data_IF_885550584272
#
_entry.id   IF_885550584272
#
_cell.length_a   1.000
_cell.length_b   1.000
_cell.length_c   1.000
_cell.angle_alpha   90.00
_cell.angle_beta   90.00
_cell.angle_gamma   90.00
#
_symmetry.space_group_name_H-M   'P 1'
#
loop_
_entity.id
_entity.type
_entity.pdbx_description
1 polymer ?
#
# COMPACT_ATOMS: atom_id res chain seq x y z
N UNK A 1 -1.40 12.08 16.30
CA UNK A 1 -1.10 11.17 15.45
C UNK A 1 -0.62 11.27 14.26
N UNK A 2 0.26 11.14 14.00
CA UNK A 2 1.05 11.30 12.85
C UNK A 2 0.58 10.92 11.30
N UNK A 3 0.25 11.19 10.57
CA UNK A 3 -0.45 10.46 9.26
C UNK A 3 0.94 10.84 8.76
N UNK A 4 0.88 9.35 8.30
CA UNK A 4 1.71 8.64 7.47
C UNK A 4 1.71 8.93 5.62
N UNK A 5 2.52 9.70 5.46
CA UNK A 5 2.26 10.30 3.79
C UNK A 5 3.09 9.43 3.19
N UNK A 6 2.64 9.18 1.94
CA UNK A 6 3.33 8.18 0.74
C UNK A 6 3.58 9.29 -0.15
N UNK A 7 4.69 9.17 -0.70
CA UNK A 7 5.17 10.47 -1.60
C UNK A 7 5.85 9.16 -3.00
N UNK A 8 5.39 9.35 -4.07
CA UNK A 8 5.67 8.41 -5.35
C UNK A 8 5.38 9.88 -6.90
N UNK A 9 5.69 9.30 -7.54
CA UNK A 9 6.35 9.85 -8.70
C UNK A 9 5.10 9.02 -9.82
N UNK A 10 4.23 9.38 -10.92
CA UNK A 10 3.65 8.55 -11.51
C UNK A 10 4.49 8.29 -12.84
N UNK A 11 5.17 7.37 -13.22
CA UNK A 11 6.25 7.48 -14.55
C UNK A 11 5.45 6.18 -15.50
N UNK A 12 3.91 6.86 -16.04
CA UNK A 12 3.32 6.26 -16.81
C UNK A 12 3.76 6.40 -18.32
N UNK A 13 3.60 5.68 -19.24
CA UNK A 13 3.42 5.88 -20.78
C UNK A 13 3.81 7.24 -21.32
N UNK A 14 2.54 7.74 -20.84
CA UNK A 14 2.43 8.98 -21.37
C UNK A 14 3.11 10.12 -20.71
N UNK A 15 3.16 10.17 -19.55
CA UNK A 15 4.56 11.03 -18.29
C UNK A 15 5.75 10.86 -19.43
N UNK A 16 6.08 9.61 -19.84
CA UNK A 16 7.53 9.40 -20.25
C UNK A 16 7.57 9.95 -21.48
N UNK A 17 6.06 9.82 -22.63
CA UNK A 17 6.01 10.48 -23.92
C UNK A 17 6.19 12.03 -23.64
N UNK A 18 5.59 12.59 -22.85
CA UNK A 18 5.67 14.30 -22.47
C UNK A 18 7.18 14.89 -22.17
N UNK A 19 7.59 13.47 -21.17
CA UNK A 19 9.36 14.01 -21.21
C UNK A 19 10.19 14.04 -22.38
N UNK A 20 10.04 13.17 -23.12
CA UNK A 20 10.35 12.83 -24.46
C UNK A 20 10.44 13.97 -25.38
N UNK A 21 9.17 14.25 -25.62
CA UNK A 21 9.10 15.27 -26.41
C UNK A 21 9.38 16.84 -25.55
N UNK A 22 9.49 17.24 -24.35
CA UNK A 22 9.92 18.00 -23.99
C UNK A 22 11.57 17.79 -24.24
N UNK A 23 12.07 16.94 -24.06
CA UNK A 23 13.64 16.84 -24.30
C UNK A 23 13.81 17.15 -25.65
N UNK A 24 13.05 16.44 -26.73
CA UNK A 24 13.40 16.72 -27.66
C UNK A 24 13.33 17.83 -28.45
N UNK A 25 12.92 19.02 -28.39
CA UNK A 25 12.09 20.19 -28.32
C UNK A 25 13.39 21.13 -27.58
N UNK A 26 14.27 20.68 -26.66
CA UNK A 26 15.42 21.21 -25.27
C UNK A 26 16.54 21.58 -26.94
N UNK A 27 17.06 22.85 -26.71
CA UNK A 27 17.95 23.44 -27.84
C UNK A 27 19.41 23.42 -27.34
N UNK A 28 19.89 22.94 -25.65
CA UNK A 28 20.66 22.80 -24.77
C UNK A 28 21.90 23.94 -24.75
N UNK A 29 21.31 25.56 -25.71
CA UNK A 29 22.14 25.91 -25.75
C UNK A 29 23.24 25.99 -25.21
N UNK A 30 22.31 26.53 -23.33
CA UNK A 30 23.42 26.83 -22.24
C UNK A 30 24.25 26.07 -21.69
N UNK A 31 24.06 24.50 -22.06
CA UNK A 31 24.99 23.33 -21.90
C UNK A 31 26.12 23.36 -23.06
N UNK A 32 25.52 23.66 -24.38
CA UNK A 32 26.68 23.85 -25.06
C UNK A 32 28.09 24.81 -25.05
N UNK A 33 27.40 26.35 -24.38
CA UNK A 33 28.00 27.54 -24.45
C UNK A 33 28.52 27.74 -23.12
N UNK A 34 28.22 26.77 -21.81
CA UNK A 34 28.78 26.70 -20.81
C UNK A 34 30.75 26.44 -20.76
N UNK A 35 31.46 27.20 -20.18
CA UNK A 35 32.78 27.11 -20.56
C UNK A 35 33.43 25.57 -19.40
N UNK A 36 33.02 26.00 -18.46
CA UNK A 36 33.75 24.40 -17.51
C UNK A 36 32.69 23.30 -17.34
N UNK A 37 33.40 22.31 -17.05
CA UNK A 37 32.61 20.96 -16.67
C UNK A 37 31.39 20.86 -15.84
N UNK A 38 31.47 21.48 -15.11
CA UNK A 38 30.77 21.12 -13.94
C UNK A 38 29.51 22.00 -14.26
N UNK A 39 29.79 23.54 -14.64
CA UNK A 39 28.59 24.48 -15.24
C UNK A 39 27.66 23.60 -16.42
N UNK A 40 28.48 22.63 -17.37
CA UNK A 40 27.89 22.45 -18.14
C UNK A 40 27.04 21.23 -17.84
N UNK A 41 27.42 20.01 -16.36
CA UNK A 41 26.58 19.40 -16.00
C UNK A 41 25.77 19.85 -15.42
N UNK A 42 25.34 20.70 -14.36
CA UNK A 42 24.69 21.56 -13.75
C UNK A 42 23.41 22.22 -14.37
N UNK A 43 24.26 22.92 -15.57
CA UNK A 43 23.21 23.15 -16.81
C UNK A 43 22.38 22.40 -17.44
N UNK A 44 22.83 21.00 -17.59
CA UNK A 44 22.05 19.55 -18.51
C UNK A 44 21.03 19.21 -16.99
N UNK A 45 21.70 18.97 -16.17
CA UNK A 45 20.86 18.29 -15.00
C UNK A 45 19.80 19.17 -14.55
N UNK A 46 20.15 20.72 -14.49
CA UNK A 46 19.12 21.33 -13.84
C UNK A 46 18.03 21.06 -14.70
N UNK A 47 17.60 21.70 -16.22
CA UNK A 47 16.98 21.20 -17.38
C UNK A 47 16.24 19.65 -17.55
N UNK A 48 17.49 18.67 -17.28
CA UNK A 48 16.66 17.49 -17.01
C UNK A 48 15.80 17.29 -15.78
N UNK A 49 16.00 17.43 -15.03
CA UNK A 49 15.13 17.99 -13.69
C UNK A 49 13.67 18.22 -13.88
N UNK A 50 14.01 19.83 -14.52
CA UNK A 50 12.88 20.57 -14.23
C UNK A 50 11.90 19.90 -15.56
N UNK A 51 12.39 19.09 -16.44
CA UNK A 51 11.11 18.61 -17.19
C UNK A 51 10.85 17.09 -16.88
N UNK A 52 11.54 16.86 -16.45
CA UNK A 52 11.37 15.09 -15.45
C UNK A 52 9.96 15.61 -13.92
N UNK A 53 10.64 16.82 -13.47
CA UNK A 53 9.71 16.99 -12.36
C UNK A 53 8.22 17.57 -13.20
N UNK A 54 8.24 18.04 -14.06
CA UNK A 54 7.09 18.88 -14.96
C UNK A 54 6.10 17.03 -15.78
N UNK A 55 6.93 16.47 -15.83
CA UNK A 55 5.91 15.45 -16.66
C UNK A 55 5.96 14.38 -16.08
N UNK A 56 6.76 14.04 -14.34
CA UNK A 56 6.55 13.09 -13.36
C UNK A 56 6.21 13.94 -11.69
N UNK A 57 4.96 14.63 -11.64
CA UNK A 57 4.80 14.96 -10.98
C UNK A 57 4.92 14.38 -9.21
N UNK A 58 5.44 14.96 -8.32
CA UNK A 58 5.56 14.24 -7.32
C UNK A 58 4.23 13.94 -6.37
N UNK A 59 3.46 12.99 -6.28
CA UNK A 59 2.06 12.91 -6.15
C UNK A 59 2.31 12.48 -4.23
N UNK A 60 1.76 13.17 -3.42
CA UNK A 60 1.54 13.03 -1.87
C UNK A 60 0.04 12.78 -1.91
N UNK A 61 -0.31 11.30 -1.40
CA UNK A 61 -1.34 10.64 -1.17
C UNK A 61 -1.35 10.23 0.56
N UNK A 62 -2.10 10.53 1.91
CA UNK A 62 -2.66 10.49 3.06
C UNK A 62 -2.86 9.01 3.24
N UNK A 63 -1.78 8.11 3.49
CA UNK A 63 -2.37 6.75 3.79
C UNK A 63 -3.22 6.75 5.25
N UNK A 64 -4.40 6.47 5.21
CA UNK A 64 -5.23 5.72 5.48
C UNK A 64 -5.06 4.30 6.28
N UNK A 65 -4.74 4.39 7.19
CA UNK A 65 -4.70 3.25 8.06
C UNK A 65 -6.26 2.59 7.66
N UNK A 66 -6.17 1.84 6.76
CA UNK A 66 -7.23 0.56 7.25
C UNK A 66 -7.57 -0.21 8.00
N UNK A 67 -8.64 0.23 9.21
CA UNK A 67 -8.50 -1.17 10.05
C UNK A 67 -9.45 -2.27 9.36
N UNK A 68 -8.36 -3.16 9.80
CA UNK A 68 -9.54 -4.51 9.20
C UNK A 68 -10.27 -4.59 9.92
N UNK A 69 -11.36 -4.24 9.83
CA UNK A 69 -13.03 -4.22 10.80
C UNK A 69 -13.65 -5.53 11.18
N UNK A 70 -13.10 -6.66 10.30
CA UNK A 70 -13.35 -8.25 10.58
C UNK A 70 -12.59 -8.63 11.49
N UNK A 71 -11.16 -8.62 11.94
CA UNK A 71 -10.08 -8.61 12.68
C UNK A 71 -10.43 -8.42 14.19
N UNK A 72 -11.28 -9.71 14.75
CA UNK A 72 -11.61 -9.00 16.47
C UNK A 72 -10.28 -9.42 17.60
N UNK A 73 -10.28 -8.95 18.45
CA UNK A 73 -9.46 -8.99 19.60
C UNK A 73 -8.69 -10.61 19.46
N UNK A 74 -10.08 -11.22 19.19
CA UNK A 74 -9.55 -13.01 19.95
C UNK A 74 -9.05 -13.46 18.70
N UNK A 75 -8.97 -12.95 17.22
CA UNK A 75 -7.87 -13.39 16.20
C UNK A 75 -6.41 -12.89 16.58
N UNK A 76 -6.77 -11.76 16.56
CA UNK A 76 -5.08 -10.91 17.43
C UNK A 76 -5.09 -11.50 17.85
N UNK A 77 -5.44 -12.52 19.33
CA UNK A 77 -4.83 -13.29 20.30
C UNK A 77 -4.31 -14.38 20.06
N UNK A 78 -5.12 -15.36 19.25
CA UNK A 78 -5.05 -16.11 18.50
C UNK A 78 -3.67 -16.27 17.58
N UNK A 79 -3.76 -15.17 16.77
CA UNK A 79 -2.24 -14.94 15.74
C UNK A 79 -1.07 -14.70 16.90
N UNK A 80 -1.52 -13.97 17.87
CA UNK A 80 -0.12 -13.79 18.67
C UNK A 80 0.69 -15.10 19.28
N UNK A 81 -0.28 -15.59 20.29
CA UNK A 81 -0.18 -16.78 20.63
C UNK A 81 0.48 -17.86 19.48
N UNK A 82 -0.36 -17.48 18.37
CA UNK A 82 0.48 -18.87 17.43
C UNK A 82 1.84 -18.41 17.07
N UNK A 83 2.16 -16.93 16.73
CA UNK A 83 3.61 -16.53 16.70
C UNK A 83 4.64 -17.19 18.44
N UNK A 84 3.64 -16.93 19.27
CA UNK A 84 4.97 -17.19 20.77
C UNK A 84 5.47 -18.78 20.54
N UNK A 85 4.29 -19.56 20.08
CA UNK A 85 4.45 -21.15 20.35
C UNK A 85 5.14 -21.31 18.90
N UNK A 86 5.05 -20.49 17.45
CA UNK A 86 6.37 -20.85 16.53
C UNK A 86 7.64 -20.33 17.36
N UNK A 87 7.79 -19.41 17.99
CA UNK A 87 8.78 -19.27 18.38
C UNK A 87 9.50 -20.39 19.35
N UNK A 88 9.08 -20.85 20.15
CA UNK A 88 9.11 -21.76 21.50
C UNK A 88 9.56 -22.94 20.71
N UNK A 89 8.85 -23.49 19.75
CA UNK A 89 9.03 -24.60 18.76
C UNK A 89 10.10 -25.07 18.30
N UNK A 90 10.75 -23.76 17.84
CA UNK A 90 11.89 -23.45 17.35
C UNK A 90 13.17 -23.97 18.83
N UNK A 91 13.27 -23.85 19.72
CA UNK A 91 14.15 -24.29 20.85
C UNK A 91 13.52 -25.73 21.47
N UNK A 92 12.25 -25.78 21.09
CA UNK A 92 11.48 -27.23 22.23
C UNK A 92 10.97 -27.77 20.86
N UNK A 93 11.41 -28.98 20.13
CA UNK A 93 10.66 -29.69 19.15
C UNK A 93 9.31 -30.45 19.37
N UNK A 94 9.58 -31.08 20.52
CA UNK A 94 8.03 -31.44 21.69
C UNK A 94 6.96 -30.55 20.91
N UNK A 95 7.31 -29.31 20.79
CA UNK A 95 6.04 -28.48 20.92
C UNK A 95 5.15 -28.51 19.30
N UNK A 96 6.49 -28.80 18.41
CA UNK A 96 5.79 -29.14 16.87
C UNK A 96 4.59 -29.00 16.82
N UNK A 97 3.71 -30.80 17.41
CA UNK A 97 2.37 -30.61 17.30
C UNK A 97 1.57 -30.08 17.66
N UNK A 98 2.18 -29.27 18.99
CA UNK A 98 0.76 -28.41 19.29
C UNK A 98 0.96 -27.21 18.33
N UNK A 99 1.74 -26.97 18.13
CA UNK A 99 2.56 -25.84 17.22
C UNK A 99 1.28 -26.05 15.88
N UNK A 100 1.08 -27.25 14.77
CA UNK A 100 0.50 -27.86 13.83
C UNK A 100 -0.71 -27.27 14.53
N UNK A 101 -0.96 -28.40 15.79
CA UNK A 101 -2.69 -28.09 16.00
C UNK A 101 -3.40 -27.00 15.97
N UNK A 102 -2.60 -25.86 16.48
CA UNK A 102 -2.96 -24.64 16.93
C UNK A 102 -3.07 -23.48 15.71
N UNK A 103 -1.86 -24.03 14.80
CA UNK A 103 -2.25 -23.67 13.17
C UNK A 103 -3.09 -23.91 12.79
N UNK A 104 -3.98 -24.63 12.84
CA UNK A 104 -5.33 -25.48 12.53
C UNK A 104 -6.12 -24.70 12.44
N UNK A 105 -6.41 -24.37 14.12
CA UNK A 105 -7.45 -23.71 14.98
C UNK A 105 -7.47 -22.35 14.33
N UNK A 106 -6.07 -22.00 14.78
CA UNK A 106 -5.81 -20.39 14.19
C UNK A 106 -6.39 -19.80 12.98
N UNK A 107 -6.30 -20.41 11.52
CA UNK A 107 -6.95 -20.51 10.44
C UNK A 107 -8.09 -21.26 10.05
N UNK A 108 -8.55 -21.86 10.67
CA UNK A 108 -10.21 -22.44 11.25
C UNK A 108 -10.87 -20.98 11.55
N UNK A 109 -10.74 -20.30 12.83
CA UNK A 109 -11.05 -19.10 13.63
C UNK A 109 -10.95 -18.07 12.56
N UNK A 110 -10.01 -17.88 11.66
CA UNK A 110 -9.82 -16.98 10.67
C UNK A 110 -10.81 -16.83 9.36
N UNK A 111 -11.45 -18.16 9.00
CA UNK A 111 -12.27 -18.16 7.65
C UNK A 111 -13.39 -17.85 8.30
N UNK A 112 -13.60 -18.58 9.29
CA UNK A 112 -14.91 -18.07 10.48
C UNK A 112 -15.51 -16.61 10.42
N UNK A 113 -13.93 -16.16 10.64
CA UNK A 113 -14.51 -14.52 10.93
C UNK A 113 -14.70 -14.01 9.84
N UNK A 114 -13.91 -14.47 8.66
CA UNK A 114 -13.94 -13.46 7.38
C UNK A 114 -15.52 -13.85 6.85
N UNK A 115 -15.82 -14.77 6.72
CA UNK A 115 -17.64 -15.54 6.18
C UNK A 115 -18.04 -14.61 6.81
N UNK A 116 -18.14 -14.75 8.65
CA UNK A 116 -19.20 -13.96 9.22
C UNK A 116 -19.17 -12.30 9.21
N UNK A 117 -18.29 -11.69 9.08
CA UNK A 117 -18.15 -10.50 8.24
C UNK A 117 -18.64 -10.20 7.18
N UNK A 118 -18.33 -11.40 6.03
CA UNK A 118 -18.78 -10.73 4.85
C UNK A 118 -20.44 -11.18 4.60
N UNK A 119 -21.18 -12.05 5.82
CA UNK A 119 -22.12 -12.07 5.58
C UNK A 119 -23.12 -10.95 5.98
N UNK A 120 -23.04 -10.76 7.51
CA UNK A 120 -23.40 -9.35 7.70
C UNK A 120 -23.53 -8.15 7.33
N UNK A 121 -22.11 -8.19 6.42
CA UNK A 121 -22.14 -6.92 5.49
C UNK A 121 -23.04 -7.01 4.94
N UNK A 122 -23.50 -7.89 3.76
CA UNK A 122 -24.13 -8.01 2.87
C UNK A 122 -25.52 -8.15 3.35
N UNK A 123 -25.72 -8.55 4.74
CA UNK A 123 -27.26 -8.26 4.88
C UNK A 123 -27.93 -6.72 5.44
N UNK A 124 -26.81 -5.95 6.15
CA UNK A 124 -26.52 -4.74 6.28
C UNK A 124 -27.12 -4.10 4.78
N UNK A 125 -26.77 -4.56 3.94
CA UNK A 125 -26.95 -3.53 2.44
C UNK A 125 -28.09 -3.96 2.03
N UNK A 126 -28.98 -4.67 2.26
CA UNK A 126 -30.78 -5.07 1.86
C UNK A 126 -31.16 -3.92 2.82
N UNK A 127 -31.88 -3.09 1.28
CA UNK A 127 -33.13 -2.31 1.59
C UNK A 127 -34.06 -2.28 3.01
N UNK A 128 -34.09 -2.22 4.16
CA UNK A 128 -35.28 -2.60 5.13
C UNK A 128 -36.78 -2.09 4.59
N UNK A 129 -36.73 -3.37 4.41
CA UNK A 129 -38.62 -2.49 3.40
C UNK A 129 -39.77 -2.24 4.85
N UNK A 130 -39.83 -1.36 4.59
CA UNK A 130 -40.95 -1.01 5.15
C UNK A 130 -42.36 -1.69 5.48
N UNK A 131 -42.41 -2.01 6.88
CA UNK A 131 -43.77 -2.85 7.20
C UNK A 131 -45.17 -1.92 6.18
N UNK A 132 -45.76 -2.20 5.26
CA UNK A 132 -46.95 -2.01 5.06
C UNK A 132 -47.95 -2.16 6.11
N UNK A 133 -48.24 -1.48 6.96
CA UNK A 133 -49.46 -1.43 7.80
C UNK A 133 -50.74 -1.91 6.84
N UNK A 134 -51.24 -3.29 6.48
CA UNK A 134 -52.70 -2.73 6.39
C UNK A 134 -53.88 -1.94 7.08
N UNK A 135 -54.63 -1.16 6.97
CA UNK A 135 -55.35 -0.13 7.43
C UNK A 135 -56.73 -0.64 6.79
#
# INVERSE_FOLDING_TARGET
>A
MTSVQNTFRVTHEGAINTFNNLLSKEIWQDVYHATDVESKYNAFYDKLQFYFNISCPMKTTKLYKYKKTWVTEEVKSSSNSLKDLYSLSKSYPELKPLYRQKNISTKFLLRQQKVSFILTRSLNLLPKTKPHGLS
#
